data_IF_924132646052
#
_entry.id   IF_924132646052
#
_cell.length_a   1.000
_cell.length_b   1.000
_cell.length_c   1.000
_cell.angle_alpha   90.00
_cell.angle_beta   90.00
_cell.angle_gamma   90.00
#
_symmetry.space_group_name_H-M   'P 1'
#
loop_
_entity.id
_entity.type
_entity.pdbx_description
1 polymer ?
#
# COMPACT_ATOMS: atom_id res chain seq x y z
N UNK A 1 13.22 39.74 -0.67
CA UNK A 1 12.33 38.60 -1.13
C UNK A 1 10.71 39.01 -0.58
N UNK A 2 9.77 39.08 -1.55
CA UNK A 2 8.34 39.03 -0.55
C UNK A 2 7.80 37.79 -0.70
N UNK A 3 7.77 36.94 0.51
CA UNK A 3 7.05 35.65 0.24
C UNK A 3 5.69 36.14 -0.11
N UNK A 4 4.79 36.61 -0.44
CA UNK A 4 3.41 36.55 -0.80
C UNK A 4 2.94 34.78 -0.44
N UNK A 5 2.38 35.06 0.96
CA UNK A 5 1.74 33.46 1.00
C UNK A 5 0.65 33.30 0.07
N UNK A 6 0.94 32.55 -0.96
CA UNK A 6 -0.40 32.08 -2.12
C UNK A 6 -0.81 31.63 -1.14
N UNK A 7 -1.89 32.07 -0.68
CA UNK A 7 -3.20 31.74 -0.01
C UNK A 7 -3.29 30.07 -0.42
N UNK A 8 -3.74 28.65 -0.01
CA UNK A 8 -4.20 27.78 -0.85
C UNK A 8 -5.45 27.61 -1.32
N UNK A 9 -5.04 27.73 -2.71
CA UNK A 9 -6.26 27.71 -3.45
C UNK A 9 -7.12 26.39 -3.17
N UNK A 10 -7.87 27.09 -2.40
CA UNK A 10 -9.08 25.43 -1.57
C UNK A 10 -9.52 24.40 -2.35
N UNK A 11 -9.95 23.55 -2.30
CA UNK A 11 -10.66 22.18 -3.47
C UNK A 11 -11.85 23.35 -4.22
N UNK A 12 -11.94 23.41 -5.40
CA UNK A 12 -13.11 24.33 -6.22
C UNK A 12 -14.47 23.42 -5.57
N UNK A 13 -15.35 23.94 -5.26
CA UNK A 13 -16.73 23.21 -5.26
C UNK A 13 -17.19 22.23 -5.81
N UNK A 14 -16.77 23.29 -7.27
CA UNK A 14 -16.49 22.08 -8.79
C UNK A 14 -16.07 20.65 -8.38
N UNK A 15 -14.91 20.67 -7.97
CA UNK A 15 -14.00 19.81 -8.16
C UNK A 15 -14.72 18.70 -6.78
N UNK A 16 -15.25 19.51 -5.76
CA UNK A 16 -15.97 18.38 -4.68
C UNK A 16 -16.84 17.99 -5.29
N UNK A 17 -17.68 18.68 -6.33
CA UNK A 17 -18.72 18.07 -6.95
C UNK A 17 -18.27 16.66 -7.96
N UNK A 18 -17.07 16.82 -8.40
CA UNK A 18 -17.07 15.44 -9.41
C UNK A 18 -16.10 14.75 -8.39
N UNK A 19 -15.77 14.77 -7.66
CA UNK A 19 -15.37 13.54 -6.35
C UNK A 19 -16.22 13.00 -5.63
N UNK A 20 -17.28 13.68 -5.54
CA UNK A 20 -18.80 12.87 -4.88
C UNK A 20 -18.62 12.47 -5.88
N UNK A 21 -19.48 13.00 -7.33
CA UNK A 21 -19.90 11.94 -8.51
C UNK A 21 -19.45 11.08 -8.44
N UNK A 22 -17.59 10.87 -8.55
CA UNK A 22 -16.79 9.51 -8.78
C UNK A 22 -16.92 8.05 -8.02
N UNK A 23 -17.18 9.27 -6.19
CA UNK A 23 -17.21 8.30 -5.07
C UNK A 23 -18.90 7.73 -5.46
N UNK A 24 -19.80 8.23 -5.91
CA UNK A 24 -21.15 7.53 -6.08
C UNK A 24 -21.32 6.77 -7.57
N UNK A 25 -20.30 6.89 -8.63
CA UNK A 25 -20.05 6.17 -9.35
C UNK A 25 -19.26 4.65 -8.96
N UNK A 26 -18.39 4.74 -7.78
CA UNK A 26 -17.96 3.11 -7.55
C UNK A 26 -18.99 2.80 -6.72
N UNK A 27 -19.92 3.37 -5.77
CA UNK A 27 -20.70 2.41 -5.03
C UNK A 27 -21.84 2.10 -5.86
N UNK A 28 -22.05 3.22 -6.98
CA UNK A 28 -23.52 2.09 -7.87
C UNK A 28 -22.34 1.20 -8.50
N UNK A 29 -21.44 0.51 -8.80
CA UNK A 29 -20.68 -0.06 -9.42
C UNK A 29 -20.78 -1.68 -8.63
N UNK A 30 -19.97 -1.43 -7.33
CA UNK A 30 -20.00 -2.42 -6.14
C UNK A 30 -21.28 -2.99 -5.77
N UNK A 31 -22.67 -1.74 -5.59
CA UNK A 31 -23.93 -1.74 -5.41
C UNK A 31 -24.41 -3.06 -6.84
N UNK A 32 -24.31 -2.41 -7.74
CA UNK A 32 -24.83 -3.62 -9.11
C UNK A 32 -24.07 -4.88 -9.32
N UNK A 33 -22.86 -5.01 -8.82
CA UNK A 33 -22.30 -6.46 -8.45
C UNK A 33 -22.92 -6.79 -7.60
N UNK A 34 -23.02 -6.26 -6.41
CA UNK A 34 -23.91 -7.11 -4.83
C UNK A 34 -25.41 -7.52 -5.40
N UNK A 35 -26.36 -6.56 -5.85
CA UNK A 35 -27.55 -6.99 -6.32
C UNK A 35 -27.66 -7.96 -7.45
N UNK A 36 -27.09 -8.18 -8.54
CA UNK A 36 -27.05 -8.98 -9.00
C UNK A 36 -26.59 -10.38 -8.81
N UNK A 37 -25.78 -10.27 -7.45
CA UNK A 37 -25.06 -11.73 -7.33
C UNK A 37 -25.91 -13.11 -7.82
N UNK A 38 -27.17 -12.92 -7.54
CA UNK A 38 -27.61 -14.19 -7.50
C UNK A 38 -29.00 -14.64 -9.20
N UNK A 39 -28.26 -13.29 -9.69
CA UNK A 39 -29.35 -13.49 -11.05
C UNK A 39 -28.66 -14.02 -12.49
N UNK A 40 -29.22 -15.61 -12.69
CA UNK A 40 -28.47 -16.33 -13.75
C UNK A 40 -28.41 -15.60 -14.92
N UNK A 41 -29.27 -14.82 -14.90
CA UNK A 41 -28.90 -13.65 -16.69
C UNK A 41 -28.14 -13.11 -16.68
N UNK A 42 -27.15 -13.01 -15.70
CA UNK A 42 -25.25 -12.12 -15.91
C UNK A 42 -24.50 -12.95 -15.68
N UNK A 43 -23.52 -13.03 -16.49
CA UNK A 43 -22.49 -13.61 -16.31
C UNK A 43 -21.71 -13.27 -15.45
N UNK A 44 -21.17 -13.83 -14.33
CA UNK A 44 -20.29 -13.50 -13.79
C UNK A 44 -19.19 -12.26 -14.17
N UNK A 45 -18.50 -12.91 -15.27
CA UNK A 45 -17.44 -11.77 -16.09
C UNK A 45 -18.09 -10.55 -16.02
N UNK A 46 -19.58 -10.50 -16.77
CA UNK A 46 -20.17 -9.04 -17.21
C UNK A 46 -20.32 -8.21 -15.95
N UNK A 47 -20.65 -8.77 -14.91
CA UNK A 47 -20.43 -7.83 -13.77
C UNK A 47 -18.77 -7.36 -13.06
N UNK A 48 -18.16 -8.04 -13.63
CA UNK A 48 -16.48 -7.56 -12.74
C UNK A 48 -16.31 -6.56 -14.12
N UNK A 49 -16.34 -7.08 -15.12
CA UNK A 49 -16.59 -5.83 -16.25
C UNK A 49 -17.20 -4.50 -16.13
N UNK A 50 -18.09 -4.30 -15.71
CA UNK A 50 -18.89 -3.68 -14.90
C UNK A 50 -18.41 -2.37 -13.89
N UNK A 51 -18.00 -3.58 -12.72
CA UNK A 51 -17.40 -2.79 -11.55
C UNK A 51 -15.92 -2.22 -12.35
N UNK A 52 -14.99 -3.05 -12.96
CA UNK A 52 -13.83 -2.53 -13.51
C UNK A 52 -14.03 -1.26 -14.21
N UNK A 53 -14.88 -1.03 -15.33
CA UNK A 53 -15.38 0.65 -15.93
C UNK A 53 -16.14 1.17 -14.78
N UNK A 54 -16.67 1.07 -13.73
CA UNK A 54 -17.00 2.19 -12.63
C UNK A 54 -15.82 2.60 -12.43
N UNK A 55 -14.67 2.05 -12.49
CA UNK A 55 -13.45 2.05 -11.56
C UNK A 55 -12.74 2.90 -12.37
N UNK A 56 -12.50 2.77 -13.68
CA UNK A 56 -12.10 3.31 -14.34
C UNK A 56 -12.30 4.80 -14.71
N UNK A 57 -13.80 4.73 -14.70
CA UNK A 57 -14.47 5.85 -14.78
C UNK A 57 -14.21 7.05 -14.09
N UNK A 58 -14.39 6.49 -12.36
CA UNK A 58 -13.91 6.98 -11.32
C UNK A 58 -12.68 7.72 -11.19
N UNK A 59 -11.93 6.52 -11.49
CA UNK A 59 -10.51 7.63 -11.64
C UNK A 59 -10.12 8.57 -12.42
N UNK A 60 -10.59 8.35 -13.52
CA UNK A 60 -10.54 9.09 -14.87
C UNK A 60 -10.94 10.65 -14.50
N UNK A 61 -12.54 10.33 -13.92
CA UNK A 61 -12.90 11.81 -13.07
C UNK A 61 -12.26 12.64 -12.47
N UNK A 62 -11.74 11.54 -11.43
CA UNK A 62 -10.40 12.39 -10.03
C UNK A 62 -9.18 12.51 -10.98
N UNK A 63 -8.97 12.32 -11.69
CA UNK A 63 -7.18 12.17 -12.68
C UNK A 63 -7.44 13.44 -13.08
N UNK A 64 -8.73 14.19 -13.13
CA UNK A 64 -8.85 15.81 -14.09
C UNK A 64 -9.17 16.65 -12.84
N UNK A 65 -9.14 16.59 -11.47
CA UNK A 65 -9.90 17.35 -10.46
C UNK A 65 -8.10 17.76 -9.96
N UNK A 66 -8.56 18.82 -9.60
CA UNK A 66 -7.23 20.11 -8.82
C UNK A 66 -6.59 18.61 -7.60
N UNK A 67 -7.34 17.58 -7.27
CA UNK A 67 -6.13 17.14 -6.17
C UNK A 67 -5.65 15.65 -7.19
N UNK A 68 -6.15 15.18 -8.03
CA UNK A 68 -5.55 14.01 -9.59
C UNK A 68 -4.34 14.98 -10.30
N UNK A 69 -4.37 16.82 -10.06
CA UNK A 69 -3.22 17.18 -11.08
C UNK A 69 -2.27 17.11 -9.70
N UNK A 70 -2.75 17.99 -8.41
CA UNK A 70 -1.19 17.31 -6.99
C UNK A 70 -0.39 16.16 -6.91
N UNK A 71 -1.22 15.03 -7.50
CA UNK A 71 -0.65 13.77 -7.29
C UNK A 71 0.37 13.93 -8.60
N UNK A 72 -0.09 13.90 -9.71
CA UNK A 72 0.90 14.01 -11.22
C UNK A 72 2.06 14.65 -10.89
N UNK A 73 2.32 16.19 -9.97
CA UNK A 73 3.10 16.69 -9.85
C UNK A 73 3.84 16.47 -8.78
N UNK A 74 3.39 15.55 -7.24
CA UNK A 74 4.14 14.99 -6.43
C UNK A 74 4.75 13.71 -6.79
N UNK A 75 4.00 12.88 -7.96
CA UNK A 75 4.96 12.14 -8.48
C UNK A 75 6.12 12.11 -9.26
N UNK A 76 5.98 13.34 -10.15
CA UNK A 76 7.23 14.13 -10.99
C UNK A 76 7.95 14.13 -9.94
N UNK A 77 7.77 14.96 -8.65
CA UNK A 77 9.23 15.59 -8.22
C UNK A 77 9.75 14.11 -6.99
N UNK A 78 8.83 13.55 -6.84
CA UNK A 78 9.31 12.07 -5.92
C UNK A 78 9.98 11.54 -6.85
N UNK A 79 9.89 11.48 -8.51
CA UNK A 79 10.58 10.99 -9.19
C UNK A 79 11.91 11.58 -9.65
N UNK A 80 12.11 12.81 -9.72
CA UNK A 80 13.55 13.36 -9.38
C UNK A 80 14.09 13.37 -7.98
N UNK A 81 13.42 13.44 -6.77
CA UNK A 81 13.91 13.01 -5.93
C UNK A 81 14.45 11.86 -5.87
N UNK A 82 14.47 10.78 -6.68
CA UNK A 82 14.32 9.05 -6.56
C UNK A 82 15.23 9.19 -7.32
N UNK A 83 16.13 10.32 -8.10
CA UNK A 83 17.25 10.30 -8.75
C UNK A 83 18.17 10.09 -7.88
N UNK A 84 17.94 11.39 -6.82
CA UNK A 84 19.38 11.68 -6.22
C UNK A 84 19.59 10.67 -5.01
N UNK A 85 18.65 9.52 -4.88
CA UNK A 85 19.36 8.55 -3.96
C UNK A 85 20.12 7.48 -4.30
N UNK A 86 21.21 7.72 -3.57
CA UNK A 86 22.06 6.61 -4.26
C UNK A 86 21.89 5.28 -3.64
N UNK A 87 21.60 4.80 -4.27
CA UNK A 87 21.41 2.91 -4.39
C UNK A 87 22.57 2.27 -4.07
N UNK A 88 22.86 1.37 -3.17
CA UNK A 88 24.10 0.66 -2.41
C UNK A 88 24.32 -0.03 -3.84
N UNK A 89 25.48 -0.04 -3.36
CA UNK A 89 26.45 -1.20 -4.76
C UNK A 89 25.84 -2.22 -4.41
N UNK A 90 26.18 -3.60 -5.09
CA UNK A 90 26.43 -5.05 -4.55
C UNK A 90 26.96 -5.42 -3.51
N UNK A 91 28.93 -4.32 -3.15
CA UNK A 91 29.07 -5.15 -2.63
C UNK A 91 28.85 -4.46 -0.93
N UNK A 92 28.02 -2.97 -1.10
CA UNK A 92 27.36 -2.61 0.00
C UNK A 92 26.77 -3.61 0.74
N UNK A 93 25.35 -3.95 -0.53
CA UNK A 93 24.26 -4.59 -0.20
C UNK A 93 24.93 -6.12 0.60
N UNK A 94 25.62 -6.56 -0.06
CA UNK A 94 26.24 -8.36 0.49
C UNK A 94 26.71 -7.99 2.16
N UNK A 95 28.06 -7.01 1.72
CA UNK A 95 28.53 -6.56 3.02
C UNK A 95 27.49 -6.16 4.44
N UNK A 96 26.43 -5.90 4.21
CA UNK A 96 25.17 -4.98 5.64
C UNK A 96 24.41 -6.29 5.52
N UNK A 97 24.17 -7.32 4.49
CA UNK A 97 23.19 -8.58 4.22
C UNK A 97 24.30 -9.77 5.19
N UNK A 98 25.56 -9.51 4.70
CA UNK A 98 26.56 -10.22 5.65
C UNK A 98 26.33 -10.41 7.41
N UNK A 99 26.91 -9.07 7.16
CA UNK A 99 26.77 -8.68 9.24
C UNK A 99 25.32 -9.17 9.81
N UNK A 100 24.09 -9.04 9.02
CA UNK A 100 22.89 -9.08 9.79
C UNK A 100 22.72 -11.10 9.76
N UNK A 101 23.18 -11.15 8.83
CA UNK A 101 23.10 -12.91 8.99
C UNK A 101 24.14 -13.37 10.01
N UNK A 102 25.52 -13.05 10.13
CA UNK A 102 26.12 -13.22 11.68
C UNK A 102 25.08 -13.27 13.12
N UNK A 103 24.75 -11.67 13.01
CA UNK A 103 24.07 -11.54 14.22
C UNK A 103 22.42 -12.29 13.90
N UNK A 104 21.76 -12.70 13.41
CA UNK A 104 20.85 -13.61 13.59
C UNK A 104 21.40 -14.96 13.61
N UNK A 105 22.30 -15.55 13.12
CA UNK A 105 23.25 -17.04 13.54
C UNK A 105 23.38 -16.91 15.17
N UNK A 106 23.93 -16.01 15.48
CA UNK A 106 24.76 -15.43 16.98
C UNK A 106 23.56 -16.06 17.52
N UNK A 107 22.22 -15.40 17.66
CA UNK A 107 20.93 -14.71 18.19
C UNK A 107 20.30 -16.33 18.17
N UNK A 108 20.15 -16.96 16.86
CA UNK A 108 19.70 -17.79 16.56
C UNK A 108 20.22 -19.12 17.56
N UNK A 109 21.53 -19.37 17.91
CA UNK A 109 22.15 -20.11 18.66
C UNK A 109 21.88 -19.66 20.10
N UNK A 110 22.42 -18.45 20.55
CA UNK A 110 21.80 -18.63 21.58
C UNK A 110 20.36 -18.97 22.56
N UNK A 111 19.80 -18.72 21.47
CA UNK A 111 18.08 -18.56 22.02
C UNK A 111 17.83 -20.13 21.96
N UNK A 112 18.24 -20.98 20.65
CA UNK A 112 17.83 -22.15 20.81
C UNK A 112 19.23 -22.95 21.85
N UNK A 113 20.61 -22.38 22.56
CA UNK A 113 20.70 -22.80 23.67
C UNK A 113 19.96 -22.81 24.31
N UNK A 114 19.29 -21.89 25.13
CA UNK A 114 18.00 -21.27 26.10
C UNK A 114 17.22 -22.00 26.21
N UNK A 115 16.31 -22.59 24.81
CA UNK A 115 15.55 -23.38 24.92
C UNK A 115 15.68 -24.79 24.62
N UNK A 116 16.79 -25.23 24.65
CA UNK A 116 17.37 -27.06 25.15
C UNK A 116 17.59 -26.73 26.70
N UNK A 117 18.15 -25.89 26.98
CA UNK A 117 18.39 -25.78 28.13
C UNK A 117 16.78 -25.88 29.11
N UNK A 118 16.18 -25.14 28.96
CA UNK A 118 14.62 -24.83 29.36
C UNK A 118 13.60 -26.23 29.28
N UNK A 119 13.95 -27.10 27.85
CA UNK A 119 13.48 -27.93 27.79
C UNK A 119 13.89 -29.19 28.79
N UNK A 120 14.94 -29.38 28.80
CA UNK A 120 15.70 -30.61 29.57
C UNK A 120 15.71 -29.78 31.12
N UNK A 121 15.01 -28.99 31.99
CA UNK A 121 14.68 -28.49 33.31
C UNK A 121 13.87 -28.45 33.59
N UNK A 122 12.57 -28.08 32.65
CA UNK A 122 11.44 -28.30 32.80
C UNK A 122 10.82 -29.32 32.59
N UNK A 123 10.70 -30.01 30.86
CA UNK A 123 10.41 -31.28 31.19
C UNK A 123 10.73 -32.79 31.71
N UNK A 124 11.85 -32.79 31.59
CA UNK A 124 13.15 -33.61 31.87
C UNK A 124 13.30 -33.86 33.46
N UNK A 125 13.35 -32.50 34.44
CA UNK A 125 13.42 -32.65 36.18
C UNK A 125 12.28 -32.57 36.28
N UNK A 126 11.37 -31.68 36.33
CA UNK A 126 10.24 -30.79 36.90
C UNK A 126 9.24 -31.83 36.73
N UNK A 127 8.44 -32.21 35.21
CA UNK A 127 7.63 -32.85 34.71
C UNK A 127 8.00 -35.23 35.41
N UNK A 128 9.10 -35.19 35.31
CA UNK A 128 9.09 -36.63 35.50
C UNK A 128 9.81 -36.87 36.87
N UNK A 129 9.52 -35.90 38.30
CA UNK A 129 9.68 -36.41 39.51
C UNK A 129 8.36 -36.52 39.93
#
# INVERSE_FOLDING_TARGET
MNIKAESPKGTSAADIAKLVLAAAILVAGIFFYTWFDNDQRIPGVARLLAVIAALAIALSITAFTELGRRVRHFLAESQFEMRKVVWPTRDETIKTTGVILLVVVILSLLLGLIDLILKSVILDWLLKM
#
